data_IF_497851507966
#
_entry.id   IF_497851507966
#
_cell.length_a   1.000
_cell.length_b   1.000
_cell.length_c   1.000
_cell.angle_alpha   90.00
_cell.angle_beta   90.00
_cell.angle_gamma   90.00
#
_symmetry.space_group_name_H-M   'P 1'
#
loop_
_entity.id
_entity.type
_entity.pdbx_description
1 polymer ?
#
# COMPACT_ATOMS: atom_id res chain seq x y z
N UNK A 1 3.15 0.15 -27.72
CA UNK A 1 2.47 -1.63 -28.24
C UNK A 1 2.25 -2.47 -27.52
N UNK A 2 2.41 -2.46 -26.58
CA UNK A 2 2.34 -3.32 -25.58
C UNK A 2 1.14 -2.91 -24.48
N UNK A 3 0.02 -3.54 -24.76
CA UNK A 3 -0.85 -3.11 -23.30
C UNK A 3 -0.10 -3.42 -22.58
N UNK A 4 -0.16 -3.05 -20.96
CA UNK A 4 0.91 -3.72 -20.22
C UNK A 4 0.48 -3.61 -18.66
N UNK A 5 1.42 -5.07 -17.67
CA UNK A 5 1.70 -4.87 -16.69
C UNK A 5 2.65 -3.93 -16.24
N UNK A 6 3.02 -2.81 -15.55
CA UNK A 6 3.77 -1.89 -15.33
C UNK A 6 4.01 -2.81 -13.87
N UNK A 7 5.50 -2.65 -13.49
CA UNK A 7 6.23 -2.98 -12.18
C UNK A 7 5.93 -4.26 -12.15
N UNK A 8 5.34 -5.36 -13.11
CA UNK A 8 5.49 -6.38 -12.99
C UNK A 8 4.05 -6.80 -11.57
N UNK A 9 4.28 -7.60 -10.43
CA UNK A 9 3.22 -7.44 -9.28
C UNK A 9 3.37 -6.31 -8.20
N UNK A 10 4.59 -5.52 -8.95
CA UNK A 10 4.84 -4.49 -7.65
C UNK A 10 4.00 -2.86 -8.37
N UNK A 11 3.67 -2.22 -7.55
CA UNK A 11 3.06 -1.08 -8.16
C UNK A 11 4.30 0.05 -7.90
N UNK A 12 3.95 1.49 -8.86
CA UNK A 12 4.36 2.06 -9.12
C UNK A 12 3.39 3.75 -8.27
N UNK A 13 3.90 4.74 -8.97
CA UNK A 13 2.79 5.64 -8.36
C UNK A 13 3.68 6.97 -9.03
N UNK A 14 2.48 7.87 -9.43
CA UNK A 14 3.03 9.70 -10.08
C UNK A 14 2.73 10.28 -9.21
N UNK A 15 3.35 11.49 -8.83
CA UNK A 15 3.68 12.70 -8.09
C UNK A 15 3.04 14.25 -8.56
N UNK A 16 1.81 14.33 -8.48
CA UNK A 16 1.19 15.64 -8.64
C UNK A 16 0.97 16.74 -7.94
N UNK A 17 1.49 16.88 -6.70
CA UNK A 17 1.60 17.71 -5.58
C UNK A 17 0.70 16.57 -4.26
N UNK A 18 0.61 15.26 -4.62
CA UNK A 18 0.27 14.62 -4.01
C UNK A 18 0.30 13.17 -4.27
N UNK A 19 0.28 11.75 -3.69
CA UNK A 19 0.53 10.86 -4.65
C UNK A 19 -0.46 10.44 -5.14
N UNK A 20 -0.15 9.69 -6.69
CA UNK A 20 -0.96 9.13 -7.18
C UNK A 20 -1.04 7.87 -7.41
N UNK A 21 -1.53 6.70 -7.33
CA UNK A 21 -1.18 5.14 -6.99
C UNK A 21 -1.37 4.96 -8.70
N UNK A 22 -0.44 4.21 -9.57
CA UNK A 22 -0.46 3.71 -10.98
C UNK A 22 -1.14 2.40 -11.34
N UNK A 23 -2.69 2.55 -11.87
CA UNK A 23 -3.05 1.22 -12.08
C UNK A 23 -1.94 0.35 -12.55
N UNK A 24 -1.94 -1.02 -12.28
CA UNK A 24 -0.70 -2.23 -12.57
C UNK A 24 -1.02 -2.87 -13.38
N UNK A 25 -2.32 -3.58 -13.87
CA UNK A 25 -2.59 -3.71 -15.47
C UNK A 25 -3.53 -2.92 -16.09
N UNK A 26 -3.49 -2.95 -16.76
CA UNK A 26 -4.43 -2.01 -18.11
C UNK A 26 -4.27 -2.54 -19.01
N UNK A 27 -4.94 -1.89 -20.17
CA UNK A 27 -5.06 -2.19 -21.78
C UNK A 27 -5.77 -1.06 -22.21
N UNK A 28 -4.66 -0.51 -23.04
CA UNK A 28 -4.64 0.77 -23.93
C UNK A 28 -5.02 0.78 -25.18
N UNK A 29 -5.96 -0.32 -25.65
CA UNK A 29 -5.92 -1.12 -26.89
C UNK A 29 -4.92 -1.15 -27.81
N UNK A 30 -3.80 -1.27 -27.14
CA UNK A 30 -2.58 -1.76 -28.14
C UNK A 30 -2.43 -2.80 -29.12
N UNK A 31 -1.43 -2.46 -30.13
CA UNK A 31 -1.51 -3.82 -30.77
C UNK A 31 -1.29 -4.61 -30.16
N UNK A 32 -0.53 -5.60 -28.98
CA UNK A 32 -0.65 -6.20 -28.02
C UNK A 32 -1.13 -6.39 -27.41
N UNK A 33 -1.90 -6.95 -26.90
CA UNK A 33 -2.49 -7.02 -25.45
C UNK A 33 -1.82 -7.08 -24.25
N UNK A 34 -2.20 -7.23 -23.32
CA UNK A 34 -1.71 -7.63 -21.77
C UNK A 34 -1.45 -8.65 -21.63
N UNK A 35 -2.29 -9.81 -22.25
CA UNK A 35 -1.96 -11.21 -21.85
C UNK A 35 -0.88 -11.42 -23.27
N UNK A 36 -0.67 -10.44 -23.98
CA UNK A 36 0.24 -10.82 -25.32
C UNK A 36 -0.70 -11.59 -26.06
N UNK A 37 -2.02 -11.75 -26.46
CA UNK A 37 -2.60 -12.05 -27.22
C UNK A 37 -2.66 -10.52 -28.93
N UNK A 38 -2.22 -10.91 -29.91
CA UNK A 38 -2.01 -9.71 -31.13
C UNK A 38 -3.50 -9.56 -31.13
N UNK A 39 -3.88 -8.01 -31.32
CA UNK A 39 -5.62 -7.64 -31.96
C UNK A 39 -5.17 -7.45 -33.18
N UNK A 40 -6.24 -7.21 -33.93
CA UNK A 40 -6.64 -6.69 -35.09
C UNK A 40 -5.89 -5.63 -35.59
N UNK A 41 -5.33 -4.57 -34.52
CA UNK A 41 -4.62 -3.01 -34.61
C UNK A 41 -3.19 -3.69 -35.15
N UNK A 42 -2.72 -5.08 -34.77
CA UNK A 42 -1.29 -5.38 -34.32
C UNK A 42 -1.29 -5.67 -36.59
N UNK A 43 -2.01 -6.73 -36.73
CA UNK A 43 -1.94 -7.12 -38.54
C UNK A 43 -2.72 -6.07 -39.19
N UNK A 44 -3.10 -4.43 -38.96
CA UNK A 44 -3.02 -3.67 -39.69
C UNK A 44 -1.70 -2.98 -39.48
N UNK A 45 -1.21 -2.64 -38.73
CA UNK A 45 0.33 -1.84 -38.23
C UNK A 45 1.33 -2.84 -39.10
N UNK A 46 1.31 -4.06 -39.17
CA UNK A 46 2.06 -4.98 -39.81
C UNK A 46 1.86 -4.96 -41.36
N UNK A 47 0.51 -4.73 -42.11
CA UNK A 47 0.16 -4.79 -43.31
C UNK A 47 0.70 -3.09 -43.66
N UNK A 48 1.17 -2.32 -42.75
CA UNK A 48 1.49 -0.98 -43.01
C UNK A 48 3.29 -0.96 -43.13
N UNK A 49 3.67 -1.46 -42.27
CA UNK A 49 5.07 -1.24 -41.96
C UNK A 49 5.62 -2.48 -43.34
N UNK A 50 5.10 -3.84 -43.94
CA UNK A 50 5.27 -4.55 -44.79
C UNK A 50 5.38 -4.11 -46.13
N UNK A 51 4.19 -3.11 -46.32
CA UNK A 51 4.18 -2.25 -48.19
C UNK A 51 5.29 -1.26 -48.28
N UNK A 52 5.38 -0.45 -46.88
CA UNK A 52 6.83 0.44 -47.00
C UNK A 52 8.19 0.15 -47.07
N UNK A 53 7.97 -0.79 -45.92
CA UNK A 53 9.91 -1.29 -45.56
C UNK A 53 9.96 -2.96 -46.47
N UNK A 54 9.20 -3.06 -46.86
CA UNK A 54 8.83 -4.67 -47.64
C UNK A 54 8.90 -5.78 -46.61
N UNK A 55 9.25 -7.28 -47.02
CA UNK A 55 8.84 -8.22 -46.55
C UNK A 55 9.46 -8.28 -44.73
N UNK A 56 8.25 -8.39 -43.78
CA UNK A 56 8.59 -8.62 -42.11
C UNK A 56 9.37 -9.88 -42.20
N UNK A 57 10.11 -10.27 -41.42
CA UNK A 57 10.18 -11.63 -41.13
C UNK A 57 9.34 -12.32 -40.37
N UNK A 58 8.86 -13.25 -40.66
CA UNK A 58 8.04 -14.35 -40.29
C UNK A 58 8.42 -14.46 -38.80
N UNK A 59 7.77 -14.37 -37.02
CA UNK A 59 7.96 -14.82 -36.28
C UNK A 59 6.98 -15.94 -35.81
N UNK A 60 8.05 -16.89 -35.59
CA UNK A 60 6.87 -18.14 -35.29
C UNK A 60 6.43 -17.79 -33.55
N UNK A 61 5.06 -17.74 -33.53
CA UNK A 61 4.91 -17.22 -31.70
C UNK A 61 2.99 -17.69 -32.00
N UNK A 62 2.97 -18.12 -30.76
CA UNK A 62 1.46 -19.03 -30.53
C UNK A 62 0.52 -17.60 -30.55
N UNK A 63 -0.49 -17.65 -31.39
CA UNK A 63 -1.47 -16.30 -31.42
C UNK A 63 -2.38 -17.18 -30.57
N UNK A 64 -2.34 -17.74 -30.05
CA UNK A 64 -3.22 -18.35 -29.19
C UNK A 64 -3.04 -18.92 -27.52
N UNK A 65 -3.80 -17.56 -27.08
CA UNK A 65 -3.51 -17.71 -25.51
C UNK A 65 -4.32 -18.64 -24.98
N UNK A 66 -4.72 -19.49 -24.52
CA UNK A 66 -5.24 -20.32 -23.85
C UNK A 66 -6.10 -19.87 -22.13
N UNK A 67 -7.04 -19.18 -21.90
CA UNK A 67 -8.03 -18.69 -21.15
C UNK A 67 -8.83 -19.52 -20.59
N UNK A 68 -8.76 -19.35 -19.41
CA UNK A 68 -9.85 -20.19 -18.03
C UNK A 68 -10.37 -19.63 -17.66
N UNK A 69 -11.43 -20.19 -17.04
CA UNK A 69 -12.92 -19.19 -16.32
C UNK A 69 -12.44 -20.99 -15.17
N UNK A 70 -11.75 -19.40 -13.90
CA UNK A 70 -11.88 -20.77 -12.54
C UNK A 70 -13.41 -21.13 -11.96
N UNK A 71 -14.61 -20.56 -12.89
CA UNK A 71 -15.91 -20.23 -11.83
C UNK A 71 -15.96 -19.47 -10.62
N UNK A 72 -16.86 -20.25 -9.97
CA UNK A 72 -16.75 -19.70 -8.61
C UNK A 72 -16.10 -20.44 -7.41
N UNK A 73 -15.11 -19.46 -6.82
CA UNK A 73 -14.60 -19.93 -5.75
C UNK A 73 -15.13 -19.96 -4.58
N UNK A 74 -14.83 -20.37 -3.27
CA UNK A 74 -15.21 -21.00 -1.94
C UNK A 74 -14.05 -21.13 -1.35
N UNK A 75 -13.79 -19.70 -0.47
CA UNK A 75 -13.22 -19.70 0.62
C UNK A 75 -13.79 -20.47 1.92
N UNK A 76 -12.46 -21.22 2.30
CA UNK A 76 -13.27 -22.33 3.64
C UNK A 76 -12.37 -21.91 4.79
N UNK A 77 -11.58 -21.29 4.58
CA UNK A 77 -10.46 -21.11 6.25
C UNK A 77 -10.11 -19.33 5.78
N UNK A 78 -10.05 -18.64 6.31
CA UNK A 78 -9.15 -17.28 6.79
C UNK A 78 -8.84 -17.28 7.89
N UNK A 79 -7.49 -16.20 7.81
CA UNK A 79 -6.69 -15.95 9.02
C UNK A 79 -6.98 -14.53 9.55
N UNK A 80 -7.24 -14.31 10.77
CA UNK A 80 -6.95 -12.72 11.29
C UNK A 80 -5.67 -12.20 11.22
N UNK A 81 -5.15 -11.17 10.89
CA UNK A 81 -4.11 -10.51 10.58
C UNK A 81 -3.50 -10.35 12.39
N UNK A 82 -4.15 -9.90 12.67
CA UNK A 82 -4.28 -9.16 14.52
C UNK A 82 -3.52 -10.49 15.44
N UNK A 83 -4.03 -11.52 15.10
CA UNK A 83 -4.17 -12.35 16.18
C UNK A 83 -2.60 -13.36 15.36
N UNK A 84 -2.54 -13.40 13.72
CA UNK A 84 -1.00 -13.54 13.38
C UNK A 84 0.40 -13.27 13.42
N UNK A 85 -0.21 -11.58 13.80
CA UNK A 85 1.55 -10.72 14.10
C UNK A 85 2.69 -11.32 13.83
N UNK A 86 2.36 -12.20 15.42
CA UNK A 86 3.93 -12.77 15.73
C UNK A 86 4.31 -14.07 14.54
N UNK A 87 3.41 -14.26 13.62
CA UNK A 87 3.81 -15.31 12.63
C UNK A 87 4.65 -14.31 11.30
N UNK A 88 4.34 -13.31 10.78
CA UNK A 88 4.74 -12.39 10.03
C UNK A 88 5.96 -11.59 10.69
N UNK A 89 6.12 -11.32 11.78
CA UNK A 89 7.41 -10.26 12.27
C UNK A 89 6.97 -10.33 13.88
N UNK A 90 8.44 -10.17 14.43
CA UNK A 90 8.82 -9.99 15.53
C UNK A 90 8.68 -8.44 15.94
N UNK A 91 7.99 -7.67 16.95
CA UNK A 91 7.87 -6.74 16.73
C UNK A 91 9.00 -5.59 17.25
N UNK A 92 9.56 -4.70 16.57
CA UNK A 92 10.44 -3.97 17.60
C UNK A 92 10.02 -2.98 18.05
N UNK A 93 10.49 -2.95 19.34
CA UNK A 93 10.28 -1.87 20.61
C UNK A 93 10.64 -0.43 20.03
N UNK A 94 9.98 0.48 19.93
CA UNK A 94 10.59 2.17 19.57
C UNK A 94 9.75 3.11 20.49
N UNK A 95 10.69 4.38 20.72
CA UNK A 95 10.05 5.27 21.80
C UNK A 95 9.07 5.98 20.64
N UNK A 96 9.13 6.15 19.56
CA UNK A 96 8.80 6.93 18.15
C UNK A 96 7.98 5.95 17.41
N UNK A 97 7.49 6.54 16.34
CA UNK A 97 7.02 5.91 15.21
C UNK A 97 8.67 5.97 14.20
N UNK A 98 8.91 4.99 13.44
CA UNK A 98 9.91 4.76 12.43
C UNK A 98 9.32 4.36 11.45
N UNK A 99 9.66 5.03 10.25
CA UNK A 99 9.23 4.21 9.05
C UNK A 99 9.78 3.47 8.72
N UNK A 100 8.77 2.83 7.28
CA UNK A 100 9.20 1.65 6.88
C UNK A 100 10.89 1.47 6.48
N UNK A 101 11.27 2.19 5.88
CA UNK A 101 12.73 2.43 5.32
C UNK A 101 13.90 1.99 6.67
N UNK A 102 13.51 2.66 7.61
CA UNK A 102 14.24 2.99 9.13
C UNK A 102 13.85 1.14 9.73
N UNK A 103 12.88 0.60 9.92
CA UNK A 103 12.26 -0.85 10.12
C UNK A 103 13.30 -1.34 8.49
N UNK A 104 13.60 -1.29 8.09
CA UNK A 104 14.55 -2.13 7.08
C UNK A 104 13.28 -3.07 5.79
N UNK A 105 12.27 -2.51 5.65
CA UNK A 105 10.93 -2.84 4.53
C UNK A 105 10.77 -1.69 4.32
N UNK A 106 10.92 -2.14 2.59
CA UNK A 106 10.44 -1.33 1.14
C UNK A 106 9.33 -1.30 0.97
N UNK A 107 8.37 -2.06 1.03
CA UNK A 107 6.88 -1.80 0.47
C UNK A 107 5.96 -2.92 1.29
N UNK A 108 5.15 -3.23 0.94
CA UNK A 108 3.89 -3.95 1.92
C UNK A 108 3.11 -3.06 3.06
N UNK A 109 2.90 -3.39 3.59
CA UNK A 109 1.95 -2.66 5.29
C UNK A 109 3.14 -2.67 6.25
N UNK A 110 3.06 -1.94 7.14
CA UNK A 110 4.12 -2.05 8.81
C UNK A 110 2.38 -1.30 9.71
N UNK A 111 2.47 -2.32 10.92
CA UNK A 111 1.73 -1.78 12.18
C UNK A 111 2.19 -1.55 12.75
N UNK A 112 1.84 -0.27 13.47
CA UNK A 112 2.35 0.30 15.09
C UNK A 112 1.34 0.17 15.48
N UNK A 113 1.84 -0.44 17.01
CA UNK A 113 0.46 -1.05 18.19
C UNK A 113 1.11 0.02 19.25
N UNK A 114 0.12 0.45 20.24
CA UNK A 114 0.45 0.85 21.34
C UNK A 114 -0.51 0.61 22.29
N UNK A 115 -0.73 0.65 23.91
CA UNK A 115 -1.44 0.14 24.51
C UNK A 115 -1.86 1.52 25.89
N UNK A 116 -3.14 1.77 25.69
CA UNK A 116 -2.81 3.14 26.57
C UNK A 116 -2.80 2.72 27.60
N UNK A 117 -2.71 3.45 29.16
CA UNK A 117 -2.19 3.15 30.46
C UNK A 117 -4.54 3.07 30.70
N UNK A 118 -4.11 1.97 31.71
CA UNK A 118 -5.38 1.28 32.34
C UNK A 118 -6.34 2.39 32.46
N UNK A 119 -6.06 3.70 32.97
CA UNK A 119 -7.13 4.87 32.90
C UNK A 119 -6.95 6.06 32.41
N UNK A 120 -6.84 5.33 31.02
CA UNK A 120 -6.74 6.47 29.49
C UNK A 120 -7.80 5.84 28.71
N UNK A 121 -8.41 7.33 28.25
CA UNK A 121 -8.55 6.34 26.70
C UNK A 121 -8.60 7.47 25.86
N UNK A 122 -9.04 7.02 24.55
CA UNK A 122 -8.71 8.34 23.29
C UNK A 122 -10.08 8.73 22.92
N UNK A 123 -9.97 10.30 22.77
CA UNK A 123 -11.37 11.44 22.15
C UNK A 123 -10.35 11.66 20.80
N UNK A 124 -9.64 11.65 20.48
CA UNK A 124 -8.78 12.72 19.50
C UNK A 124 -7.57 11.65 19.09
N UNK A 125 -7.39 11.75 17.77
CA UNK A 125 -6.25 11.12 16.97
C UNK A 125 -5.72 12.15 15.93
N UNK A 126 -4.60 12.37 16.42
CA UNK A 126 -3.89 13.45 14.86
C UNK A 126 -2.64 12.89 14.67
N UNK A 127 -2.70 12.40 13.36
CA UNK A 127 -1.27 11.97 12.77
C UNK A 127 -0.47 13.45 12.01
N UNK A 128 0.57 13.62 12.32
CA UNK A 128 1.20 14.96 11.77
C UNK A 128 1.58 14.30 10.41
N UNK A 129 2.16 13.55 9.95
CA UNK A 129 2.43 12.74 8.66
C UNK A 129 2.62 11.43 8.80
N UNK A 130 2.29 10.77 7.71
CA UNK A 130 1.79 9.85 7.19
C UNK A 130 1.67 9.76 5.86
N UNK A 131 2.60 7.98 5.10
CA UNK A 131 2.33 7.66 3.62
C UNK A 131 2.81 6.32 3.99
N UNK A 132 1.17 5.79 3.04
CA UNK A 132 0.02 6.68 2.43
C UNK A 132 -1.01 6.29 3.07
N UNK A 133 -1.38 4.91 3.22
CA UNK A 133 -2.85 5.20 3.66
C UNK A 133 -2.90 4.51 4.99
N UNK A 134 -3.29 5.04 5.88
CA UNK A 134 -3.63 4.50 7.62
C UNK A 134 -5.09 4.05 7.86
N UNK A 135 -5.07 2.58 8.54
CA UNK A 135 -6.07 2.25 8.73
C UNK A 135 -6.06 2.02 9.99
N UNK A 136 -6.59 2.35 10.99
CA UNK A 136 -6.76 2.71 12.52
C UNK A 136 -8.23 2.11 13.20
N UNK A 137 -6.96 1.45 14.19
CA UNK A 137 -8.05 0.58 14.95
C UNK A 137 -8.10 0.45 16.30
N UNK A 138 -9.22 0.04 17.27
CA UNK A 138 -8.59 0.30 18.62
C UNK A 138 -9.60 -1.46 19.05
N UNK A 139 -8.43 -2.34 19.73
CA UNK A 139 -9.08 -3.01 20.17
C UNK A 139 -9.52 -4.27 19.24
N UNK A 140 -8.88 -4.13 17.99
CA UNK A 140 -9.23 -4.99 16.78
C UNK A 140 -10.85 -3.97 16.01
N UNK A 141 -10.96 -3.30 16.61
CA UNK A 141 -12.22 -2.64 15.98
C UNK A 141 -12.02 -1.48 15.08
N UNK A 142 -12.13 -1.50 13.53
CA UNK A 142 -11.81 -0.51 12.79
C UNK A 142 -12.64 1.15 13.34
N UNK A 143 -11.58 1.94 13.09
CA UNK A 143 -12.20 3.26 13.81
C UNK A 143 -12.33 4.28 12.07
N UNK A 144 -11.12 4.19 11.73
CA UNK A 144 -11.66 4.51 10.30
C UNK A 144 -10.39 4.33 9.46
N UNK A 145 -10.06 4.74 7.83
CA UNK A 145 -9.36 4.81 7.33
C UNK A 145 -8.96 6.06 6.68
N UNK A 146 -7.84 6.67 6.44
CA UNK A 146 -7.47 8.29 5.94
C UNK A 146 -5.89 7.90 5.11
N UNK A 147 -6.06 8.68 4.25
CA UNK A 147 -4.93 9.06 2.70
C UNK A 147 -4.05 10.08 3.72
N UNK A 148 -2.79 9.93 3.09
CA UNK A 148 -1.41 10.88 2.93
C UNK A 148 -2.15 12.39 2.84
N UNK A 149 -2.87 12.99 1.81
CA UNK A 149 -3.57 14.02 1.56
C UNK A 149 -4.42 14.70 2.37
N UNK A 150 -4.90 13.47 3.20
CA UNK A 150 -6.13 13.98 4.34
C UNK A 150 -5.62 13.95 5.23
N UNK A 151 -4.22 13.55 5.48
CA UNK A 151 -3.43 13.85 6.93
C UNK A 151 -2.18 15.01 7.14
N UNK A 152 -1.29 14.84 5.85
CA UNK A 152 -0.44 15.91 5.36
C UNK A 152 -1.08 17.21 4.70
N UNK A 153 -1.28 18.14 5.26
CA UNK A 153 -1.72 19.43 4.65
C UNK A 153 -0.49 20.12 4.16
N UNK A 154 0.09 19.26 3.02
CA UNK A 154 1.29 20.26 2.17
C UNK A 154 0.38 21.16 1.52
N UNK A 155 -0.41 21.94 2.06
CA UNK A 155 -1.22 23.32 1.82
C UNK A 155 0.19 23.74 1.00
N UNK A 156 0.30 24.04 -0.32
CA UNK A 156 1.42 24.84 -0.97
C UNK A 156 0.93 26.46 -0.92
N UNK A 157 1.50 26.92 0.21
CA UNK A 157 1.52 28.19 0.18
C UNK A 157 3.15 28.48 0.32
N UNK A 158 3.35 29.94 -0.17
CA UNK A 158 4.86 30.65 0.08
C UNK A 158 5.55 31.03 1.75
N UNK A 159 4.97 30.08 2.75
CA UNK A 159 5.05 31.20 4.30
C UNK A 159 5.57 29.87 4.92
N UNK A 160 6.47 29.65 5.79
CA UNK A 160 6.66 28.45 6.56
C UNK A 160 5.55 28.82 8.04
N UNK A 161 4.95 29.48 8.18
CA UNK A 161 4.29 29.44 9.50
C UNK A 161 2.68 29.38 9.39
N UNK A 162 2.56 28.65 8.46
CA UNK A 162 1.34 27.79 8.59
C UNK A 162 1.45 26.74 9.07
N UNK A 163 1.56 26.44 10.09
CA UNK A 163 1.69 25.20 11.06
C UNK A 163 -0.09 25.23 11.24
N UNK A 164 -0.66 24.32 10.48
CA UNK A 164 -1.64 23.58 10.34
C UNK A 164 -1.63 22.33 11.05
N UNK A 165 -2.44 22.60 12.47
CA UNK A 165 -2.82 21.35 12.81
C UNK A 165 -3.30 20.55 12.17
N UNK A 166 -2.60 19.33 12.16
CA UNK A 166 -2.88 17.96 11.33
C UNK A 166 -4.91 17.85 11.36
N UNK A 167 -5.32 17.33 10.64
CA UNK A 167 -6.91 16.75 10.64
C UNK A 167 -7.28 15.96 11.85
N UNK A 168 -7.84 16.50 13.01
CA UNK A 168 -8.20 16.02 14.31
C UNK A 168 -9.53 15.02 14.02
N UNK A 169 -9.20 13.52 13.90
CA UNK A 169 -10.40 11.95 14.18
C UNK A 169 -10.49 11.77 15.54
N UNK A 170 -12.08 12.14 15.51
CA UNK A 170 -12.43 12.23 16.85
C UNK A 170 -12.65 10.62 16.65
N UNK A 171 -12.61 10.13 18.05
CA UNK A 171 -12.74 8.70 18.18
C UNK A 171 -13.52 8.36 19.88
N UNK A 172 -13.43 6.97 19.66
CA UNK A 172 -14.04 6.65 21.25
C UNK A 172 -13.37 5.28 21.89
N UNK A 173 -12.15 5.50 22.34
CA UNK A 173 -11.93 3.95 22.76
C UNK A 173 -12.18 3.72 23.95
N UNK A 174 -12.43 2.48 24.69
CA UNK A 174 -11.91 2.07 25.90
C UNK A 174 -10.91 2.29 26.56
N UNK A 175 -10.77 2.38 27.62
CA UNK A 175 -10.05 2.80 28.91
C UNK A 175 -8.91 1.54 28.56
N UNK A 176 -7.49 1.93 28.81
CA UNK A 176 -6.68 0.80 28.17
C UNK A 176 -6.53 0.50 27.18
N UNK A 177 -7.02 0.64 26.21
CA UNK A 177 -7.59 0.11 24.81
C UNK A 177 -5.92 -0.18 24.04
N UNK A 178 -5.97 -1.45 23.44
CA UNK A 178 -4.76 -1.28 21.97
C UNK A 178 -5.26 -0.38 20.77
N UNK A 179 -4.09 0.55 20.41
CA UNK A 179 -4.37 0.85 19.55
C UNK A 179 -3.17 0.44 18.21
N UNK A 180 -4.18 0.23 17.02
CA UNK A 180 -3.38 -0.27 15.77
C UNK A 180 -3.11 0.80 14.65
N UNK A 181 -2.23 0.86 13.94
CA UNK A 181 -2.29 2.11 12.81
C UNK A 181 -1.82 0.83 11.80
N UNK A 182 -2.58 0.69 10.68
CA UNK A 182 -1.80 -0.35 9.89
C UNK A 182 -1.56 0.71 8.51
N UNK A 183 -0.33 0.93 8.20
CA UNK A 183 -0.29 2.00 7.22
C UNK A 183 0.23 0.73 6.06
N UNK A 184 -0.70 1.43 5.08
CA UNK A 184 0.15 1.27 3.89
C UNK A 184 0.66 1.76 2.63
N UNK A 185 1.82 1.15 2.07
CA UNK A 185 2.64 1.99 1.13
C UNK A 185 2.27 1.49 -0.26
N UNK A 186 1.41 2.75 -0.73
CA UNK A 186 0.66 2.40 -1.72
C UNK A 186 1.73 3.02 -3.42
N UNK A 187 2.79 2.77 -3.02
CA UNK A 187 4.12 3.17 -4.09
C UNK A 187 5.16 3.73 -3.86
N UNK A 188 5.94 3.56 -4.48
CA UNK A 188 7.00 4.87 -4.58
C UNK A 188 6.92 5.25 -5.77
N UNK A 189 6.83 6.71 -6.03
CA UNK A 189 6.94 7.74 -6.97
C UNK A 189 8.29 7.33 -8.22
N UNK A 190 7.56 7.23 -9.22
CA UNK A 190 8.53 6.50 -10.74
C UNK A 190 8.27 7.88 -11.30
N UNK A 191 7.65 8.87 -11.39
CA UNK A 191 7.50 10.11 -12.19
C UNK A 191 6.69 10.87 -11.25
N UNK A 192 7.44 12.53 -11.59
CA UNK A 192 6.89 13.72 -11.19
C UNK A 192 7.67 14.08 -10.03
N UNK A 193 7.42 15.15 -9.50
CA UNK A 193 8.60 15.31 -7.53
C UNK A 193 8.82 14.04 -7.06
N UNK A 194 9.75 14.40 -6.06
CA UNK A 194 9.88 13.84 -4.80
C UNK A 194 10.27 12.55 -4.89
N UNK A 195 11.02 12.35 -6.61
CA UNK A 195 11.49 10.73 -6.53
C UNK A 195 12.56 10.20 -5.77
N UNK A 196 13.50 11.19 -4.63
CA UNK A 196 14.40 10.92 -4.05
C UNK A 196 14.16 11.20 -2.44
N UNK A 197 12.93 11.70 -1.97
CA UNK A 197 12.57 11.52 -0.83
C UNK A 197 10.90 10.66 -0.35
N UNK A 198 11.39 9.52 -0.47
CA UNK A 198 10.36 8.33 -0.37
C UNK A 198 10.47 8.10 1.01
N UNK A 199 9.95 8.31 1.97
CA UNK A 199 9.61 7.57 3.16
C UNK A 199 8.46 7.26 3.12
N UNK A 200 7.99 5.96 4.14
CA UNK A 200 6.71 5.35 4.04
C UNK A 200 6.39 4.95 5.63
N UNK A 201 5.18 4.72 5.88
CA UNK A 201 4.72 5.05 7.33
C UNK A 201 4.39 5.61 8.06
N UNK A 202 4.57 5.35 9.20
CA UNK A 202 4.43 7.20 10.13
C UNK A 202 5.67 7.33 10.56
N UNK A 203 5.54 8.71 9.73
CA UNK A 203 7.02 9.85 9.19
C UNK A 203 6.93 11.29 10.41
N UNK A 204 6.00 10.93 11.39
CA UNK A 204 6.22 12.19 12.69
C UNK A 204 4.99 11.39 13.29
N UNK A 205 5.09 12.17 14.61
CA UNK A 205 4.09 11.92 16.17
C UNK A 205 3.18 11.57 15.39
N UNK A 206 2.53 10.70 16.62
CA UNK A 206 0.87 10.67 17.07
C UNK A 206 0.11 11.53 18.15
N UNK A 207 -0.37 12.26 18.18
CA UNK A 207 -0.77 12.91 18.76
C UNK A 207 -2.21 12.34 19.42
N UNK A 208 -2.03 11.68 21.00
CA UNK A 208 -3.13 11.19 21.77
C UNK A 208 -3.90 12.37 22.43
N UNK A 209 -5.30 12.63 22.36
CA UNK A 209 -5.74 14.00 23.10
C UNK A 209 -4.86 15.17 23.14
N UNK A 210 -3.91 15.27 21.98
CA UNK A 210 -2.92 16.31 21.60
C UNK A 210 -1.52 16.45 22.52
N UNK A 211 -1.53 15.10 22.73
CA UNK A 211 -0.22 14.58 23.20
C UNK A 211 0.57 13.94 22.81
N UNK A 212 2.21 14.47 22.38
CA UNK A 212 2.60 13.16 21.58
C UNK A 212 2.88 11.83 22.53
N UNK A 213 2.36 10.75 21.85
CA UNK A 213 2.06 9.19 22.59
C UNK A 213 3.62 8.39 22.04
N UNK A 214 4.39 7.82 23.04
CA UNK A 214 5.21 7.14 22.99
C UNK A 214 4.90 5.60 23.56
N UNK A 215 6.30 4.51 23.37
CA UNK A 215 5.94 3.52 23.10
C UNK A 215 5.31 2.64 21.94
N UNK A 216 6.43 2.16 21.28
CA UNK A 216 5.01 1.83 20.15
C UNK A 216 6.06 0.26 19.93
N UNK A 217 4.68 -0.30 19.82
CA UNK A 217 5.44 -2.13 18.97
C UNK A 217 5.61 -1.82 17.23
N UNK A 218 6.18 -1.89 16.64
CA UNK A 218 6.36 -1.98 15.34
C UNK A 218 6.56 -3.45 14.92
N UNK A 219 5.44 -4.00 13.69
CA UNK A 219 5.69 -5.23 12.96
C UNK A 219 5.59 -4.82 11.38
N UNK A 220 6.42 -5.53 11.09
CA UNK A 220 7.13 -4.89 9.28
C UNK A 220 6.36 -6.36 9.07
N UNK A 221 5.16 -6.25 7.64
CA UNK A 221 4.59 -6.94 7.39
C UNK A 221 4.60 -6.71 5.72
N UNK A 222 5.58 -7.08 5.23
CA UNK A 222 5.54 -6.98 3.88
C UNK A 222 4.96 -8.15 2.76
N UNK A 223 4.05 -9.07 3.46
CA UNK A 223 3.25 -9.84 3.17
C UNK A 223 3.52 -10.61 1.70
N UNK A 224 4.76 -10.92 1.70
CA UNK A 224 5.85 -11.91 1.09
C UNK A 224 5.53 -13.12 0.85
N UNK A 225 6.24 -14.07 -0.19
CA UNK A 225 6.08 -15.59 -0.17
C UNK A 225 6.45 -15.76 1.29
N UNK A 226 7.40 -15.59 1.45
CA UNK A 226 8.12 -16.32 3.03
C UNK A 226 7.44 -16.01 4.32
N UNK A 227 6.29 -14.68 4.26
CA UNK A 227 5.91 -14.51 5.31
C UNK A 227 3.93 -15.30 5.14
N UNK A 228 3.77 -15.34 3.72
CA UNK A 228 2.64 -16.00 3.38
C UNK A 228 2.68 -17.71 3.66
N UNK A 229 4.16 -18.13 3.56
CA UNK A 229 4.47 -19.47 3.96
C UNK A 229 4.25 -19.99 5.70
N UNK A 230 5.30 -19.03 5.83
CA UNK A 230 5.09 -19.08 7.75
C UNK A 230 3.15 -19.10 7.91
N UNK A 231 2.72 -18.03 6.97
CA UNK A 231 1.25 -18.24 8.03
C UNK A 231 0.46 -19.58 8.04
N UNK A 232 0.41 -19.99 6.47
CA UNK A 232 0.55 -21.55 5.68
C UNK A 232 0.44 -22.01 6.95
N UNK A 233 1.69 -22.62 7.48
CA UNK A 233 2.70 -23.84 8.52
C UNK A 233 1.68 -23.42 9.94
N UNK A 234 1.71 -22.16 10.34
CA UNK A 234 1.96 -21.59 11.82
C UNK A 234 0.54 -20.84 12.11
N UNK A 235 0.10 -20.36 11.23
CA UNK A 235 -1.50 -19.45 11.20
C UNK A 235 -2.50 -20.02 12.04
N UNK A 236 -2.95 -19.18 12.69
CA UNK A 236 -3.74 -19.42 13.12
C UNK A 236 -5.39 -19.19 12.25
N UNK A 237 -6.42 -20.26 11.60
CA UNK A 237 -6.87 -20.43 10.67
C UNK A 237 -8.15 -20.59 11.81
N UNK A 238 -9.76 -20.11 10.88
CA UNK A 238 -10.56 -20.07 11.37
C UNK A 238 -11.96 -20.47 9.93
N UNK A 239 -12.89 -21.83 10.35
CA UNK A 239 -13.42 -21.85 9.23
C UNK A 239 -14.74 -21.33 8.85
#
# INVERSE_FOLDING_TARGET
>A
FHGGTNFGFMNGSNYYGHLTPDTTSYDYDAPVSEDGSLTKKYWAFRKVIEKNLGKVPEMKFSTEIKKIAYGKIFWSKKADLFENLGVFSNPKASGFPISMEESGQNYGYILYRTKLKPDEAASKLIFKKCADRIIAFSDGKKLFTAFDKEISNEGGGLWPLNYREGKVWKVNTAKGATLDFLVENLDRVNFGHKLEEQQKGLLADVLIDGHAHFGWEIYNLPLDDSGMNELLERGKWKT
#
